data_IF_404103797967
#
_entry.id   IF_404103797967
#
_cell.length_a   1.000
_cell.length_b   1.000
_cell.length_c   1.000
_cell.angle_alpha   90.00
_cell.angle_beta   90.00
_cell.angle_gamma   90.00
#
_symmetry.space_group_name_H-M   'P 1'
#
loop_
_entity.id
_entity.type
_entity.pdbx_description
1 polymer ?
#
# COMPACT_ATOMS: atom_id res chain seq x y z
N UNK A 1 -1.29 -14.79 13.89
CA UNK A 1 -0.77 -14.20 12.86
C UNK A 1 -1.81 -12.71 12.55
N UNK A 2 -1.24 -11.68 12.62
CA UNK A 2 -1.84 -10.75 12.34
C UNK A 2 -2.74 -10.52 11.52
N UNK A 3 -3.79 -9.83 11.14
CA UNK A 3 -4.29 -9.48 10.37
C UNK A 3 -3.95 -8.84 9.12
N UNK A 4 -3.88 -8.78 7.85
CA UNK A 4 -3.27 -8.08 6.67
C UNK A 4 -3.81 -6.66 7.25
N UNK A 5 -5.19 -6.19 7.48
CA UNK A 5 -5.16 -4.83 7.88
C UNK A 5 -4.50 -4.36 8.99
N UNK A 6 -4.39 -5.16 9.66
CA UNK A 6 -3.37 -4.96 11.43
C UNK A 6 -1.82 -4.14 10.61
N UNK A 7 -1.65 -5.32 9.44
CA UNK A 7 0.04 -5.04 9.03
C UNK A 7 -0.02 -4.27 8.49
N UNK A 8 -1.21 -3.60 7.73
CA UNK A 8 -1.36 -2.27 6.40
C UNK A 8 -1.09 -0.87 7.55
N UNK A 9 -2.21 -1.51 8.65
CA UNK A 9 -2.26 -0.24 9.40
C UNK A 9 -0.54 0.52 10.26
N UNK A 10 0.14 -0.93 10.69
CA UNK A 10 0.95 -0.60 11.20
C UNK A 10 2.29 -0.46 10.36
N UNK A 11 2.41 -0.51 9.22
CA UNK A 11 3.22 -0.06 7.77
C UNK A 11 2.52 1.26 7.86
N UNK A 12 1.99 1.79 7.17
CA UNK A 12 1.37 3.12 7.13
C UNK A 12 1.23 4.10 8.08
N UNK A 13 1.37 3.93 9.76
CA UNK A 13 2.18 4.39 10.70
C UNK A 13 3.38 4.71 10.89
N UNK A 14 4.51 4.33 10.32
CA UNK A 14 5.85 4.46 10.30
C UNK A 14 6.01 5.24 8.28
N UNK A 15 4.77 4.91 7.72
CA UNK A 15 5.22 5.76 6.36
C UNK A 15 5.07 7.01 6.01
N UNK A 16 5.86 7.37 6.38
CA UNK A 16 5.75 9.56 6.56
C UNK A 16 5.21 9.85 4.81
N UNK A 17 6.42 9.20 3.85
CA UNK A 17 6.10 9.39 2.32
C UNK A 17 4.74 9.46 2.17
N UNK A 18 4.40 8.30 2.38
CA UNK A 18 2.53 7.98 1.87
C UNK A 18 1.99 8.98 2.64
N UNK A 19 1.89 8.69 3.73
CA UNK A 19 0.82 10.35 4.59
C UNK A 19 1.43 11.69 4.67
N UNK A 20 2.29 11.74 3.92
CA UNK A 20 2.50 12.97 3.76
C UNK A 20 1.85 13.41 2.17
N UNK A 21 1.96 12.98 1.68
CA UNK A 21 0.69 12.99 0.06
C UNK A 21 -0.66 12.45 -0.01
N UNK A 22 -1.35 12.23 1.71
CA UNK A 22 -2.34 11.66 1.62
C UNK A 22 -2.66 10.40 1.29
N UNK A 23 -1.99 9.57 1.14
CA UNK A 23 -2.28 8.42 0.69
C UNK A 23 -2.73 7.94 1.93
N UNK A 24 -4.52 6.99 2.02
CA UNK A 24 -4.99 6.23 3.08
C UNK A 24 -5.39 4.65 2.51
N UNK A 25 -5.43 4.01 3.55
CA UNK A 25 -5.51 2.67 3.26
C UNK A 25 -7.22 2.30 3.22
N UNK A 26 -7.91 2.10 1.90
CA UNK A 26 -9.17 1.15 1.63
C UNK A 26 -9.68 0.26 2.53
N UNK A 27 -8.60 -0.72 2.10
CA UNK A 27 -8.33 -2.11 2.34
C UNK A 27 -7.55 -2.68 2.23
N UNK A 28 -6.95 -4.04 3.02
CA UNK A 28 -5.73 -4.73 3.08
C UNK A 28 -6.48 -6.34 3.10
N UNK A 29 -6.03 -7.07 1.66
CA UNK A 29 -6.44 -8.68 1.73
C UNK A 29 -5.17 -8.83 1.33
N UNK A 30 -5.42 -10.32 1.72
CA UNK A 30 -4.36 -11.32 1.45
C UNK A 30 -3.15 -11.33 -0.21
N UNK A 31 -2.31 -10.64 -0.09
CA UNK A 31 -2.01 -10.02 -1.51
C UNK A 31 -2.37 -9.13 -1.94
N UNK A 32 -3.28 -8.13 -1.32
CA UNK A 32 -4.32 -7.40 -2.37
C UNK A 32 -4.38 -6.09 -1.29
N UNK A 33 -3.72 -4.92 -1.64
CA UNK A 33 -4.57 -3.55 -1.21
C UNK A 33 -4.98 -2.54 -2.00
N UNK A 34 -6.04 -1.96 -1.55
CA UNK A 34 -6.66 -0.86 -1.97
C UNK A 34 -6.48 0.76 -1.34
N UNK A 35 -5.92 1.15 -1.98
CA UNK A 35 -5.04 2.61 -1.17
C UNK A 35 -6.02 3.60 -2.31
N UNK A 36 -6.09 4.84 -1.52
CA UNK A 36 -6.54 6.42 -2.38
C UNK A 36 -6.05 7.77 -2.16
N UNK A 37 -5.84 8.52 -2.73
CA UNK A 37 -5.47 9.47 -2.81
C UNK A 37 -6.42 10.64 -3.43
N UNK A 38 -6.16 11.87 -2.67
CA UNK A 38 -6.90 13.12 -3.58
C UNK A 38 -5.91 14.26 -4.52
N UNK A 39 -5.55 14.29 -5.35
CA UNK A 39 -4.68 15.28 -6.17
C UNK A 39 -5.50 16.56 -5.93
N UNK A 40 -4.28 17.34 -5.05
CA UNK A 40 -4.30 18.57 -4.46
C UNK A 40 -3.01 19.84 -5.80
N UNK A 41 -3.18 20.96 -5.12
CA UNK A 41 -2.49 21.63 -6.02
C UNK A 41 -1.08 21.40 -6.18
N UNK A 42 -0.37 20.90 -5.03
CA UNK A 42 1.08 20.62 -4.96
C UNK A 42 1.50 19.69 -5.34
N UNK A 43 0.54 18.65 -6.09
CA UNK A 43 1.28 17.49 -6.67
C UNK A 43 0.94 17.91 -8.29
N UNK A 44 0.38 19.32 -8.73
CA UNK A 44 0.07 19.19 -10.41
C UNK A 44 1.59 19.88 -11.32
N UNK A 45 1.59 19.07 -11.71
CA UNK A 45 2.77 19.58 -13.01
C UNK A 45 2.50 21.23 -13.59
N UNK A 46 3.59 21.34 -14.59
CA UNK A 46 3.96 22.20 -15.50
C UNK A 46 2.60 21.95 -16.72
N UNK A 47 2.18 21.10 -16.43
CA UNK A 47 1.25 20.87 -17.88
C UNK A 47 -0.58 21.23 -16.99
N UNK A 48 -0.70 21.31 -15.64
CA UNK A 48 -2.05 21.57 -15.14
C UNK A 48 -2.27 20.03 -14.66
N UNK A 49 -1.85 18.93 -14.89
CA UNK A 49 -2.10 17.58 -13.85
C UNK A 49 -1.33 16.99 -13.05
N UNK A 50 -1.56 15.70 -12.49
CA UNK A 50 -1.04 15.23 -11.55
C UNK A 50 0.47 14.56 -11.80
N UNK A 51 1.22 15.13 -11.29
CA UNK A 51 2.43 14.75 -11.66
C UNK A 51 2.72 13.25 -11.29
N UNK A 52 3.30 12.59 -12.53
CA UNK A 52 3.28 11.05 -12.81
C UNK A 52 3.87 10.34 -11.73
N UNK A 53 4.89 11.31 -10.90
CA UNK A 53 5.11 10.29 -10.08
C UNK A 53 4.94 10.52 -8.73
N UNK A 54 4.11 10.76 -8.63
CA UNK A 54 2.82 10.96 -7.61
C UNK A 54 2.08 9.90 -8.12
N UNK A 55 1.36 9.55 -9.12
CA UNK A 55 0.78 8.46 -9.33
C UNK A 55 1.53 7.15 -9.38
N UNK A 56 3.03 7.15 -9.59
CA UNK A 56 3.60 5.79 -9.46
C UNK A 56 3.85 6.19 -8.07
N UNK A 57 3.44 6.95 -6.89
CA UNK A 57 4.02 6.23 -5.39
C UNK A 57 2.65 5.98 -5.08
N UNK A 58 1.46 6.23 -5.32
CA UNK A 58 0.66 5.79 -4.93
C UNK A 58 0.36 4.19 -5.69
N UNK A 59 0.62 3.79 -6.80
CA UNK A 59 0.33 2.29 -7.45
C UNK A 59 1.75 1.57 -6.37
N UNK A 60 2.93 2.48 -6.16
CA UNK A 60 4.17 1.37 -5.85
C UNK A 60 3.63 1.63 -3.74
N UNK A 61 2.48 2.36 -3.43
CA UNK A 61 2.57 2.22 -1.85
C UNK A 61 1.50 0.68 -1.67
N UNK A 62 0.04 0.50 -3.27
CA UNK A 62 -0.43 -0.12 -2.95
C UNK A 62 0.22 -1.54 -3.14
N UNK A 63 1.29 -1.80 -3.96
CA UNK A 63 1.92 -2.93 -3.79
C UNK A 63 2.83 -2.82 -2.29
N UNK A 64 3.21 -2.02 -2.10
CA UNK A 64 4.17 -1.89 -0.34
C UNK A 64 2.70 -3.15 0.25
N UNK A 65 1.54 -2.40 0.15
CA UNK A 65 0.88 -3.16 1.53
C UNK A 65 0.31 -4.78 1.04
N UNK A 66 0.45 -4.43 -0.39
CA UNK A 66 -0.17 -5.90 -0.64
C UNK A 66 0.64 -6.62 -0.54
N UNK A 67 1.97 -6.86 -0.70
CA UNK A 67 2.94 -7.84 -0.73
C UNK A 67 3.85 -7.71 1.08
N UNK A 68 3.09 -6.92 1.49
CA UNK A 68 3.74 -6.82 3.02
C UNK A 68 2.40 -7.92 3.96
N UNK A 69 1.01 -8.04 3.23
CA UNK A 69 -0.04 -8.43 3.81
C UNK A 69 0.05 -9.94 4.89
N UNK A 70 1.08 -10.35 4.25
CA UNK A 70 1.28 -12.27 4.93
C UNK A 70 2.05 -11.58 6.00
N UNK A 71 2.37 -10.51 6.60
CA UNK A 71 3.71 -9.97 7.63
C UNK A 71 4.40 -10.66 7.44
N UNK A 72 5.02 -10.68 6.07
CA UNK A 72 6.89 -10.81 5.95
C UNK A 72 7.55 -9.62 5.25
N UNK A 73 8.39 -8.69 6.05
CA UNK A 73 8.99 -7.86 5.12
C UNK A 73 9.67 -7.83 4.03
N UNK A 74 8.81 -7.44 2.95
CA UNK A 74 9.05 -7.37 1.77
C UNK A 74 9.13 -6.18 0.62
N UNK A 75 9.99 -5.85 -0.19
CA UNK A 75 10.44 -4.45 -0.88
C UNK A 75 10.02 -4.58 -1.93
N UNK A 76 9.64 -3.62 -3.12
CA UNK A 76 9.75 -3.58 -3.96
C UNK A 76 10.70 -3.91 -5.04
N UNK A 77 11.70 -4.63 -5.67
CA UNK A 77 12.71 -5.20 -6.73
C UNK A 77 12.66 -4.18 -8.46
N UNK A 78 11.63 -4.16 -8.59
CA UNK A 78 11.72 -3.34 -10.07
C UNK A 78 9.72 -2.70 -10.21
N UNK A 79 9.36 -2.02 -10.71
CA UNK A 79 8.73 -1.65 -11.20
C UNK A 79 8.05 -0.99 -12.77
N UNK A 80 7.16 -1.01 -13.17
CA UNK A 80 6.88 -0.30 -14.23
C UNK A 80 5.49 0.29 -14.52
N UNK A 81 5.25 1.49 -15.33
CA UNK A 81 4.31 2.18 -15.09
C UNK A 81 3.74 2.36 -16.49
N UNK A 82 2.36 2.62 -16.96
CA UNK A 82 1.81 3.11 -18.32
C UNK A 82 0.93 3.61 -17.50
N UNK A 83 0.98 4.98 -18.11
CA UNK A 83 -0.32 6.31 -17.92
C UNK A 83 -0.93 6.46 -19.34
N UNK A 84 -1.88 5.78 -18.94
CA UNK A 84 -2.84 6.11 -19.70
C UNK A 84 -3.68 7.39 -19.81
N UNK A 85 -4.12 8.52 -18.97
CA UNK A 85 -4.72 8.81 -19.02
C UNK A 85 -4.36 9.99 -17.94
N UNK A 86 -4.35 11.74 -18.24
CA UNK A 86 -4.06 12.29 -16.85
C UNK A 86 -5.01 12.71 -15.99
N UNK A 87 -4.86 13.04 -14.81
CA UNK A 87 -5.31 12.93 -13.84
C UNK A 87 -5.38 14.39 -13.55
N UNK A 88 -6.48 15.56 -13.10
CA UNK A 88 -6.84 16.70 -12.79
C UNK A 88 -6.72 17.03 -11.37
N UNK A 89 -6.39 17.87 -10.61
CA UNK A 89 -7.00 18.70 -9.35
C UNK A 89 -8.20 18.28 -9.26
N UNK A 90 -8.32 17.71 -7.81
CA UNK A 90 -9.35 17.42 -7.36
C UNK A 90 -10.12 15.80 -7.17
N UNK A 91 -8.91 15.42 -8.33
CA UNK A 91 -9.43 13.98 -8.64
C UNK A 91 -8.97 12.82 -7.21
N UNK A 92 -10.28 12.07 -7.22
CA UNK A 92 -9.89 11.01 -6.59
C UNK A 92 -9.32 9.68 -6.82
N UNK A 93 -8.20 9.52 -6.62
CA UNK A 93 -7.46 8.51 -7.02
C UNK A 93 -7.53 6.96 -6.63
N UNK A 94 -7.73 5.86 -6.98
CA UNK A 94 -7.31 4.74 -6.10
C UNK A 94 -6.90 3.25 -6.93
N UNK A 95 -5.72 3.07 -6.20
CA UNK A 95 -4.90 2.03 -6.92
C UNK A 95 -5.46 0.59 -6.19
N UNK A 96 -5.64 -0.28 -6.94
CA UNK A 96 -5.76 -1.44 -6.47
C UNK A 96 -4.51 -2.49 -7.08
N UNK A 97 -3.75 -3.22 -5.75
CA UNK A 97 -2.74 -4.29 -5.99
C UNK A 97 -3.16 -5.24 -5.95
N UNK A 98 -2.92 -6.42 -6.96
CA UNK A 98 -3.17 -8.01 -6.37
C UNK A 98 -2.28 -8.84 -6.99
N UNK A 99 -1.90 -9.36 -6.31
CA UNK A 99 -0.22 -10.14 -6.82
C UNK A 99 -0.72 -11.49 -7.99
N UNK A 100 -0.07 -11.42 -8.78
CA UNK A 100 -0.44 -12.58 -10.34
C UNK A 100 0.26 -13.52 -9.97
N UNK A 101 1.53 -13.53 -9.39
CA UNK A 101 2.16 -15.08 -8.96
C UNK A 101 3.38 -14.80 -7.69
N UNK A 102 3.41 -15.62 -7.18
CA UNK A 102 4.53 -15.36 -5.64
C UNK A 102 5.11 -17.28 -6.05
N UNK A 103 6.42 -17.09 -6.18
CA UNK A 103 7.59 -18.09 -6.12
C UNK A 103 8.50 -17.88 -5.13
N UNK A 104 8.45 -18.52 -3.80
CA UNK A 104 9.63 -18.35 -3.33
C UNK A 104 9.56 -16.86 -2.35
N UNK A 105 10.62 -16.49 -2.32
CA UNK A 105 10.68 -14.66 -1.61
C UNK A 105 10.43 -14.00 -3.00
N UNK A 106 9.71 -14.10 -4.59
CA UNK A 106 9.74 -13.67 -4.96
C UNK A 106 8.18 -13.02 -5.66
N UNK A 107 7.60 -11.97 -5.52
CA UNK A 107 6.53 -11.71 -5.68
C UNK A 107 5.97 -11.17 -7.02
N UNK A 108 5.30 -11.04 -8.01
CA UNK A 108 4.85 -10.22 -9.23
C UNK A 108 3.19 -9.52 -8.66
N UNK A 109 3.18 -8.47 -9.00
CA UNK A 109 1.53 -7.66 -9.07
C UNK A 109 1.34 -6.77 -9.87
N UNK A 110 0.03 -7.39 -10.43
CA UNK A 110 -0.57 -5.88 -11.00
C UNK A 110 -1.31 -4.80 -10.32
N UNK A 111 -0.88 -3.80 -10.55
CA UNK A 111 -1.67 -2.52 -9.95
C UNK A 111 -2.09 -1.54 -11.23
N UNK A 112 -3.49 -1.41 -10.84
CA UNK A 112 -4.58 -0.84 -11.52
C UNK A 112 -4.28 0.86 -10.74
N UNK A 113 -4.33 1.87 -11.33
CA UNK A 113 -4.97 3.01 -10.93
C UNK A 113 -5.77 4.02 -11.62
N UNK A 114 -7.22 4.14 -10.61
CA UNK A 114 -8.44 4.56 -11.18
C UNK A 114 -9.46 5.77 -10.94
N UNK A 115 -9.45 6.70 -11.63
CA UNK A 115 -10.30 7.95 -10.85
C UNK A 115 -11.30 7.71 -10.44
N UNK A 116 -11.87 7.81 -9.29
CA UNK A 116 -13.08 7.71 -8.91
C UNK A 116 -14.39 8.93 -9.26
N UNK A 117 -14.70 9.03 -10.33
CA UNK A 117 -15.79 10.27 -10.54
C UNK A 117 -16.92 9.39 -10.21
N UNK A 118 -18.06 9.82 -9.61
CA UNK A 118 -19.46 9.91 -9.35
C UNK A 118 -20.11 9.12 -10.21
N UNK A 119 -19.69 10.05 -11.45
CA UNK A 119 -20.64 9.26 -12.91
C UNK A 119 -20.01 8.20 -13.76
N UNK A 120 -18.57 7.97 -13.60
CA UNK A 120 -17.78 7.07 -14.76
C UNK A 120 -17.17 6.10 -14.49
N UNK A 121 -17.63 5.41 -13.29
CA UNK A 121 -17.16 3.86 -12.99
C UNK A 121 -15.48 3.64 -12.93
N UNK A 122 -14.62 4.78 -12.58
CA UNK A 122 -13.40 4.10 -12.65
C UNK A 122 -12.46 3.94 -14.18
N UNK A 123 -11.69 5.24 -14.52
CA UNK A 123 -11.51 5.18 -15.33
C UNK A 123 -9.84 5.21 -14.84
N UNK A 124 -9.66 3.98 -16.08
CA UNK A 124 -8.11 3.84 -15.97
C UNK A 124 -7.10 5.03 -15.69
N UNK A 125 -6.36 5.54 -15.20
CA UNK A 125 -5.09 6.73 -14.82
C UNK A 125 -4.07 6.09 -15.46
N UNK A 126 -3.30 4.76 -14.50
CA UNK A 126 -2.78 4.11 -14.92
C UNK A 126 -2.54 2.34 -14.53
N UNK A 127 -1.07 2.02 -15.28
CA UNK A 127 -1.21 0.60 -15.56
C UNK A 127 0.37 0.57 -14.68
N UNK A 128 0.59 -0.54 -13.39
CA UNK A 128 1.53 -0.43 -12.98
C UNK A 128 1.82 -2.33 -12.93
N UNK A 129 2.94 -2.46 -12.96
CA UNK A 129 3.55 -3.97 -12.41
C UNK A 129 4.71 -3.87 -11.80
N UNK A 130 4.53 -4.24 -10.42
CA UNK A 130 5.70 -4.83 -9.72
C UNK A 130 6.12 -6.23 -9.50
N UNK A 131 7.56 -6.11 -9.41
CA UNK A 131 8.38 -7.35 -8.89
C UNK A 131 8.93 -6.92 -7.67
N UNK A 132 8.34 -7.91 -6.33
CA UNK A 132 8.60 -7.60 -5.48
C UNK A 132 9.76 -8.82 -5.11
N UNK A 133 10.68 -8.46 -3.41
CA UNK A 133 11.33 -9.67 -2.88
C UNK A 133 11.04 -9.34 -1.05
N UNK A 134 11.24 -10.32 -0.93
CA UNK A 134 10.90 -10.90 0.59
C UNK A 134 12.63 -10.60 1.48
N UNK A 135 12.84 -9.65 2.38
CA UNK A 135 13.62 -9.62 3.18
C UNK A 135 13.85 -9.95 4.49
N UNK A 136 12.69 -10.70 4.57
CA UNK A 136 12.63 -11.52 6.30
C UNK A 136 12.42 -10.82 7.43
N UNK A 137 11.84 -11.41 8.41
CA UNK A 137 11.46 -10.86 9.38
C UNK A 137 10.08 -10.41 9.16
N UNK A 138 9.35 -9.90 10.39
CA UNK A 138 7.93 -10.01 10.61
C UNK A 138 7.72 -8.33 10.48
N UNK A 139 6.88 -7.10 9.67
CA UNK A 139 6.43 -6.57 9.74
C UNK A 139 5.57 -5.81 11.44
N UNK A 140 4.80 -7.06 11.79
CA UNK A 140 4.47 -6.61 13.32
C UNK A 140 5.00 -8.05 14.00
N UNK A 141 6.29 -7.73 14.96
CA UNK A 141 6.90 -8.48 15.83
C UNK A 141 5.89 -8.62 16.87
N UNK A 142 5.49 -10.31 17.00
CA UNK A 142 5.06 -10.87 18.21
C UNK A 142 5.58 -10.51 19.60
N UNK A 143 5.35 -9.36 20.31
CA UNK A 143 5.40 -8.90 21.88
C UNK A 143 5.56 -10.61 22.57
N UNK A 144 6.61 -10.55 23.25
CA UNK A 144 7.03 -11.88 23.91
C UNK A 144 5.81 -11.88 25.17
N UNK A 145 4.75 -12.44 25.18
CA UNK A 145 4.05 -12.55 25.73
C UNK A 145 4.72 -12.03 27.50
N UNK A 146 4.24 -11.19 28.28
CA UNK A 146 5.04 -10.55 29.55
C UNK A 146 4.59 -12.13 30.56
N UNK A 147 5.75 -12.61 30.63
CA UNK A 147 5.35 -13.92 31.70
C UNK A 147 5.25 -12.81 33.29
N UNK A 148 3.55 -12.80 33.41
CA UNK A 148 3.31 -12.13 34.70
C UNK A 148 3.67 -13.55 35.64
N UNK A 149 4.80 -13.20 36.06
CA UNK A 149 5.29 -14.36 36.90
C UNK A 149 3.66 -14.55 38.04
N UNK A 150 3.91 -15.66 38.97
CA UNK A 150 3.11 -15.81 39.83
C UNK A 150 2.48 -14.93 40.75
N UNK A 151 1.12 -14.65 40.98
CA UNK A 151 0.64 -13.42 41.84
C UNK A 151 1.48 -14.19 43.37
N UNK A 152 2.11 -13.59 43.63
CA UNK A 152 2.46 -13.91 44.92
C UNK A 152 1.25 -13.35 46.39
N UNK A 153 1.01 -14.93 46.51
CA UNK A 153 0.15 -14.81 47.17
C UNK A 153 0.32 -14.49 48.78
N UNK A 154 -0.13 -13.37 48.70
CA UNK A 154 -0.15 -12.35 50.28
C UNK A 154 -1.16 -13.15 51.25
N UNK A 155 -1.10 -14.13 51.65
CA UNK A 155 -2.03 -14.31 52.55
C UNK A 155 -1.67 -14.12 54.02
N UNK A 156 -2.31 -13.83 54.98
CA UNK A 156 -2.89 -12.73 56.04
C UNK A 156 -1.76 -13.49 56.72
#
# INVERSE_FOLDING_TARGET
>A
MPEPSDVGAALLARDEASRSIGIEIVDVGTRSAVVRMTVRADMVNGHGVCHGGLIFMLADSALAFACNSGNVNTLAASASIDFVRPARLGTHLVATAIAVHQRGRTGHYDVVVTAEDADAGGEVIALSRGRTSETGGAVIEDQPIKDTGPIKDTGP
#
